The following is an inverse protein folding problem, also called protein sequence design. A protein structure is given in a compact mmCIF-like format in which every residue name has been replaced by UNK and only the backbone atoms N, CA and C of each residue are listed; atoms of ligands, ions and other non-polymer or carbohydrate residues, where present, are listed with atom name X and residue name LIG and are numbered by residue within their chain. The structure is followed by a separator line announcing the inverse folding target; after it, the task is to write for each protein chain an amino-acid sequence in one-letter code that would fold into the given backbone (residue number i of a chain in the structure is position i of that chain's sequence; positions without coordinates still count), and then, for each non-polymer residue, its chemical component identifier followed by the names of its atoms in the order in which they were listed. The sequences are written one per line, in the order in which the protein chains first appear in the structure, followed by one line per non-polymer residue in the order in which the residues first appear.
data_IF_785220981312
#
_entry.id   IF_785220981312
#
_cell.length_a   1.000
_cell.length_b   1.000
_cell.length_c   1.000
_cell.angle_alpha   90.00
_cell.angle_beta   90.00
_cell.angle_gamma   90.00
#
_symmetry.space_group_name_H-M   'P 1'
#
loop_
_entity.id
_entity.type
_entity.pdbx_description
1 polymer ?
#
# COMPACT_ATOMS: atom_id res chain seq x y z
N UNK A 1 10.47 30.73 17.29
CA UNK A 1 10.24 29.63 17.44
C UNK A 1 11.03 28.54 16.33
N UNK A 2 11.62 27.38 17.26
CA UNK A 2 12.47 26.05 16.08
C UNK A 2 11.28 25.32 15.73
N UNK A 3 11.46 25.67 14.41
CA UNK A 3 10.88 24.28 13.70
C UNK A 3 10.96 22.96 14.09
N UNK A 4 10.18 21.72 14.65
CA UNK A 4 10.60 20.55 14.88
C UNK A 4 11.44 20.18 13.65
N UNK A 5 12.64 19.97 13.98
CA UNK A 5 13.73 19.16 12.70
C UNK A 5 12.75 17.72 12.36
N UNK A 6 12.24 17.44 10.95
CA UNK A 6 11.57 16.37 10.48
C UNK A 6 13.45 15.42 10.61
N UNK A 7 13.53 14.55 11.72
CA UNK A 7 14.00 13.36 11.50
C UNK A 7 14.41 12.58 10.48
N UNK A 8 15.12 12.36 9.72
CA UNK A 8 15.23 12.15 8.53
C UNK A 8 15.36 10.48 8.58
N UNK A 9 13.87 9.66 8.60
CA UNK A 9 13.81 8.51 9.31
C UNK A 9 14.14 7.68 8.29
N UNK A 10 15.09 6.48 8.46
CA UNK A 10 15.78 5.80 8.06
C UNK A 10 15.09 4.94 7.41
N UNK A 11 15.43 4.84 6.31
CA UNK A 11 14.41 3.67 5.59
C UNK A 11 15.08 2.23 5.73
N UNK A 12 14.41 1.41 6.48
CA UNK A 12 14.94 0.27 7.04
C UNK A 12 14.89 -1.32 6.28
N UNK A 13 13.71 -1.20 5.34
CA UNK A 13 13.37 -2.50 4.38
C UNK A 13 12.49 -1.38 3.42
N UNK A 14 12.73 -1.96 1.85
CA UNK A 14 11.43 -1.98 0.75
C UNK A 14 11.62 -2.99 -0.10
N UNK A 15 9.95 -3.40 -0.39
CA UNK A 15 9.18 -4.51 -1.14
C UNK A 15 8.38 -3.57 -1.91
N UNK A 16 8.39 -4.63 -2.57
CA UNK A 16 7.36 -4.36 -3.97
C UNK A 16 6.24 -5.19 -3.88
N UNK A 17 4.69 -4.69 -4.12
CA UNK A 17 3.75 -5.50 -4.49
C UNK A 17 4.00 -6.67 -5.23
N UNK A 18 3.72 -7.82 -4.73
CA UNK A 18 3.07 -9.01 -5.68
C UNK A 18 1.83 -9.11 -5.94
N UNK A 19 0.67 -8.49 -6.84
CA UNK A 19 -0.17 -8.68 -7.14
C UNK A 19 -0.24 -10.35 -7.88
N UNK A 20 -1.57 -10.99 -7.48
CA UNK A 20 -1.54 -12.46 -7.37
C UNK A 20 -2.11 -12.23 -9.28
N UNK A 21 -1.73 -13.55 -9.73
CA UNK A 21 -1.96 -13.65 -11.01
C UNK A 21 -3.59 -13.20 -11.54
N UNK A 22 -4.63 -13.20 -10.72
CA UNK A 22 -5.53 -12.61 -10.76
C UNK A 22 -6.36 -11.61 -11.26
N UNK A 23 -5.34 -10.76 -10.55
CA UNK A 23 -5.19 -9.33 -10.32
C UNK A 23 -4.54 -8.47 -11.64
N UNK A 24 -3.63 -9.59 -12.45
CA UNK A 24 -2.70 -9.37 -13.36
C UNK A 24 -4.11 -9.49 -15.08
N UNK A 25 -4.40 -10.74 -14.43
CA UNK A 25 -5.55 -11.07 -15.56
C UNK A 25 -6.86 -9.90 -15.62
N UNK A 26 -7.33 -9.65 -14.70
CA UNK A 26 -8.26 -8.44 -14.78
C UNK A 26 -7.34 -7.15 -15.38
N UNK A 27 -6.71 -6.98 -14.97
CA UNK A 27 -5.75 -5.49 -15.56
C UNK A 27 -5.39 -5.89 -16.99
N UNK A 28 -5.34 -7.13 -17.42
CA UNK A 28 -4.86 -7.27 -18.69
C UNK A 28 -6.20 -7.44 -19.53
N UNK A 29 -7.18 -7.89 -19.05
CA UNK A 29 -8.48 -7.97 -19.51
C UNK A 29 -9.37 -6.99 -19.73
N UNK A 30 -9.80 -6.11 -18.55
CA UNK A 30 -11.07 -5.27 -18.90
C UNK A 30 -10.32 -4.34 -19.91
N UNK A 31 -8.99 -3.60 -19.85
CA UNK A 31 -8.87 -2.84 -21.17
C UNK A 31 -8.40 -3.00 -22.59
N UNK A 32 -8.34 -4.88 -22.79
CA UNK A 32 -8.43 -5.33 -23.84
C UNK A 32 -9.52 -5.33 -23.98
N UNK A 33 -10.62 -5.55 -23.59
CA UNK A 33 -12.07 -5.88 -23.76
C UNK A 33 -12.90 -4.20 -24.04
N UNK A 34 -12.53 -3.02 -23.43
CA UNK A 34 -12.67 -2.03 -23.85
C UNK A 34 -12.13 -1.28 -24.63
N UNK A 35 -10.70 -1.73 -25.13
CA UNK A 35 -10.37 -1.42 -26.93
C UNK A 35 -11.16 -2.27 -27.91
N UNK A 36 -11.74 -3.20 -27.50
CA UNK A 36 -12.54 -4.72 -28.78
C UNK A 36 -13.59 -3.84 -28.73
N UNK A 37 -14.21 -2.92 -27.87
CA UNK A 37 -15.47 -2.86 -27.54
C UNK A 37 -15.31 -1.01 -28.39
N UNK A 38 -14.08 -0.39 -28.26
CA UNK A 38 -13.95 0.79 -29.18
C UNK A 38 -14.10 0.40 -30.41
N UNK A 39 -13.31 -0.11 -31.01
CA UNK A 39 -12.81 -1.07 -32.18
C UNK A 39 -14.50 -1.62 -33.11
N UNK A 40 -15.19 -2.10 -32.04
CA UNK A 40 -16.32 -2.74 -33.08
C UNK A 40 -17.05 -1.49 -32.80
N UNK A 41 -17.36 -0.57 -32.39
CA UNK A 41 -18.24 0.62 -32.51
C UNK A 41 -17.97 1.72 -33.54
N UNK A 42 -16.46 1.63 -33.33
CA UNK A 42 -15.91 2.62 -34.73
C UNK A 42 -16.62 1.67 -36.34
N UNK A 43 -16.45 0.44 -36.15
CA UNK A 43 -16.56 -0.42 -37.39
C UNK A 43 -17.66 -0.05 -38.39
N UNK A 44 -19.02 -0.18 -36.85
CA UNK A 44 -20.32 -0.17 -36.88
C UNK A 44 -21.08 1.37 -37.23
N UNK A 45 -19.80 2.55 -37.58
CA UNK A 45 -20.34 3.97 -37.80
C UNK A 45 -20.61 4.54 -37.10
N UNK A 46 -20.72 4.58 -35.52
CA UNK A 46 -21.03 5.13 -34.43
C UNK A 46 -19.89 5.56 -34.08
N UNK A 47 -20.39 6.99 -34.43
CA UNK A 47 -19.61 8.41 -34.06
C UNK A 47 -19.34 9.15 -32.83
N UNK A 48 -20.30 9.18 -31.93
CA UNK A 48 -20.83 9.48 -30.28
C UNK A 48 -20.05 8.27 -29.62
N UNK A 49 -20.18 6.85 -29.56
CA UNK A 49 -20.13 5.99 -28.64
C UNK A 49 -18.65 5.68 -28.22
N UNK A 50 -17.86 5.63 -29.22
CA UNK A 50 -16.76 5.36 -29.69
C UNK A 50 -15.49 6.33 -28.33
N UNK A 51 -15.94 7.66 -28.83
CA UNK A 51 -15.05 8.75 -27.90
C UNK A 51 -15.01 8.61 -26.61
N UNK A 52 -16.50 8.37 -26.05
CA UNK A 52 -17.28 8.45 -24.58
C UNK A 52 -16.41 7.02 -23.99
N UNK A 53 -16.36 6.11 -24.67
CA UNK A 53 -15.45 4.74 -24.34
C UNK A 53 -14.31 4.77 -23.74
N UNK A 54 -13.47 5.90 -24.73
CA UNK A 54 -12.11 5.73 -24.59
C UNK A 54 -11.91 6.88 -23.55
N UNK A 55 -12.43 7.54 -23.42
CA UNK A 55 -12.56 8.77 -22.12
C UNK A 55 -13.52 8.13 -20.93
N UNK A 56 -14.20 7.08 -20.63
CA UNK A 56 -14.30 6.32 -19.79
C UNK A 56 -12.91 5.28 -19.52
N UNK A 57 -12.82 4.78 -19.98
CA UNK A 57 -11.14 3.71 -20.12
C UNK A 57 -10.30 4.35 -19.53
N UNK A 58 -9.71 5.19 -19.61
CA UNK A 58 -8.76 6.49 -19.58
C UNK A 58 -9.14 7.04 -17.99
N UNK A 59 -10.36 7.54 -17.40
CA UNK A 59 -10.69 8.08 -16.18
C UNK A 59 -10.88 6.31 -15.52
N UNK A 60 -11.22 5.42 -15.45
CA UNK A 60 -10.90 4.31 -14.96
C UNK A 60 -9.61 3.65 -14.50
N UNK A 61 -8.89 4.11 -15.51
CA UNK A 61 -7.35 3.50 -16.00
C UNK A 61 -6.65 4.81 -14.53
N UNK A 62 -6.99 6.02 -14.55
CA UNK A 62 -6.41 6.61 -13.66
C UNK A 62 -6.38 6.36 -12.28
N UNK A 63 -7.87 6.06 -12.19
CA UNK A 63 -8.40 5.89 -10.68
C UNK A 63 -7.55 4.46 -10.10
N UNK A 64 -7.73 3.34 -10.96
CA UNK A 64 -7.05 2.17 -10.48
C UNK A 64 -5.09 2.48 -10.90
N UNK A 65 -4.48 3.48 -11.43
CA UNK A 65 -3.54 4.21 -11.05
C UNK A 65 -3.08 4.94 -10.04
N UNK A 66 -4.09 5.35 -9.36
CA UNK A 66 -3.53 6.17 -7.91
C UNK A 66 -4.01 5.15 -6.78
N UNK A 67 -4.74 4.56 -6.65
CA UNK A 67 -5.34 3.55 -5.56
C UNK A 67 -4.38 2.29 -5.44
N UNK A 68 -3.63 1.79 -6.79
CA UNK A 68 -2.70 0.63 -6.58
C UNK A 68 -1.15 1.11 -6.08
N UNK A 69 -1.00 0.10 -4.82
CA UNK A 69 0.29 0.24 -4.31
C UNK A 69 1.39 0.30 -4.99
N UNK A 70 2.55 0.75 -4.94
CA UNK A 70 3.83 0.68 -5.75
C UNK A 70 4.90 0.26 -5.13
N UNK A 71 5.02 0.59 -4.36
CA UNK A 71 6.03 -0.01 -2.94
C UNK A 71 5.52 0.20 -1.76
N UNK A 72 6.17 -0.49 -0.71
CA UNK A 72 5.72 -0.75 0.64
C UNK A 72 7.31 -0.43 1.76
N UNK A 73 7.27 0.35 2.11
CA UNK A 73 8.72 1.30 2.88
C UNK A 73 8.48 1.03 4.39
N UNK A 74 9.27 0.20 4.81
CA UNK A 74 9.74 0.10 7.04
C UNK A 74 10.52 1.04 6.79
N UNK A 75 9.91 2.28 7.66
CA UNK A 75 10.93 3.04 8.25
C UNK A 75 11.39 3.18 9.85
N UNK A 76 12.14 3.29 10.56
CA UNK A 76 12.77 3.13 11.73
C UNK A 76 11.29 3.59 12.61
N UNK A 77 10.52 4.52 12.21
CA UNK A 77 9.68 5.26 13.36
C UNK A 77 8.19 4.46 12.65
N UNK A 78 7.87 4.41 11.06
CA UNK A 78 6.37 4.36 10.41
C UNK A 78 6.80 3.42 9.83
N UNK A 79 5.48 3.01 8.83
CA UNK A 79 5.51 2.09 7.74
C UNK A 79 4.65 2.79 6.64
N UNK A 80 5.59 3.00 5.47
CA UNK A 80 4.93 3.75 3.92
C UNK A 80 4.54 2.99 3.00
N UNK A 81 3.31 3.41 2.74
CA UNK A 81 2.55 2.42 1.64
C UNK A 81 3.15 3.70 0.35
N UNK A 82 2.81 3.47 -0.86
CA UNK A 82 3.41 4.55 -1.62
C UNK A 82 2.49 4.05 -2.80
N UNK A 83 1.39 4.84 -3.10
CA UNK A 83 0.85 4.67 -4.20
C UNK A 83 0.87 5.01 -5.07
N UNK A 84 0.79 5.12 -6.69
CA UNK A 84 0.73 6.16 -7.55
C UNK A 84 0.67 7.32 -7.55
N UNK A 85 1.56 7.82 -8.82
CA UNK A 85 1.84 9.22 -8.48
C UNK A 85 2.48 10.15 -6.87
N UNK A 86 1.63 11.51 -6.31
CA UNK A 86 2.35 11.77 -5.14
C UNK A 86 1.39 11.53 -4.00
N UNK A 87 0.68 10.83 -4.11
CA UNK A 87 0.38 9.80 -2.61
C UNK A 87 0.73 8.69 -2.38
N UNK A 88 0.87 8.73 -1.31
CA UNK A 88 1.20 7.93 -0.17
C UNK A 88 0.28 7.94 1.16
N UNK A 89 0.59 6.57 1.67
CA UNK A 89 -0.35 6.78 3.40
C UNK A 89 0.68 6.50 4.54
N UNK A 90 1.27 6.92 5.33
CA UNK A 90 2.19 6.72 6.26
C UNK A 90 1.21 6.41 7.34
N UNK A 91 1.86 5.06 8.25
CA UNK A 91 1.17 4.76 9.48
C UNK A 91 2.30 4.69 10.84
N UNK A 92 2.27 5.71 11.31
CA UNK A 92 3.25 5.60 12.68
C UNK A 92 3.56 4.40 13.62
N UNK A 93 4.68 4.04 13.75
CA UNK A 93 4.52 2.55 15.05
C UNK A 93 3.91 2.74 16.24
N UNK A 94 3.66 4.31 16.91
CA UNK A 94 2.41 4.80 17.68
C UNK A 94 1.18 3.97 17.83
N UNK A 95 0.74 3.90 16.22
CA UNK A 95 -0.77 3.45 16.07
C UNK A 95 -0.23 2.03 15.52
N UNK A 96 0.67 1.39 15.65
CA UNK A 96 0.49 0.06 15.36
C UNK A 96 0.24 -0.75 16.31
N UNK A 97 -0.25 -1.80 16.28
CA UNK A 97 -0.45 -3.15 17.48
C UNK A 97 1.14 -4.51 17.31
N UNK A 98 0.65 -4.49 15.85
CA UNK A 98 1.45 -5.83 15.30
C UNK A 98 1.53 -5.91 13.73
N UNK A 99 2.30 -6.71 13.68
CA UNK A 99 2.13 -6.88 12.05
C UNK A 99 2.39 -8.50 11.96
N UNK A 100 1.74 -9.27 11.02
CA UNK A 100 1.35 -10.59 11.17
C UNK A 100 0.69 -10.77 9.66
N UNK A 101 1.55 -12.04 9.21
CA UNK A 101 0.81 -12.62 7.98
C UNK A 101 -0.07 -13.61 8.59
N UNK A 102 -1.43 -13.17 7.20
CA UNK A 102 -2.41 -13.81 7.97
C UNK A 102 -3.24 -14.39 6.69
N UNK A 103 -4.19 -15.56 6.42
CA UNK A 103 -5.04 -15.57 5.72
C UNK A 103 -6.55 -15.72 5.88
N UNK A 104 -7.00 -15.21 7.23
CA UNK A 104 -7.85 -14.81 7.50
C UNK A 104 -8.70 -13.39 6.84
N UNK A 105 -9.92 -13.12 6.68
CA UNK A 105 -10.91 -12.29 6.22
C UNK A 105 -11.34 -11.73 7.35
N UNK A 106 -10.75 -10.37 7.50
CA UNK A 106 -11.13 -9.38 8.75
C UNK A 106 -11.43 -7.91 8.07
N UNK A 107 -11.75 -7.22 8.92
CA UNK A 107 -12.77 -5.79 8.73
C UNK A 107 -11.12 -4.90 8.56
N UNK A 108 -10.30 -4.60 7.14
CA UNK A 108 -9.53 -4.08 7.07
C UNK A 108 -10.04 -3.13 5.70
N UNK A 109 -8.91 -1.84 5.87
CA UNK A 109 -8.52 -1.24 4.29
C UNK A 109 -7.67 -1.92 3.99
N UNK A 110 -8.54 -3.16 2.96
CA UNK A 110 -7.77 -3.69 1.74
C UNK A 110 -7.18 -2.62 0.71
N UNK A 111 -5.93 -2.61 0.64
CA UNK A 111 -5.44 -2.25 -0.87
C UNK A 111 -5.83 -3.52 -1.95
N UNK A 112 -5.96 -2.94 -2.90
CA UNK A 112 -6.30 -4.32 -3.88
C UNK A 112 -5.62 -4.80 -4.40
N UNK A 113 -4.36 -5.03 -4.13
CA UNK A 113 -3.29 -6.46 -4.22
C UNK A 113 -3.89 -7.18 -3.00
N UNK A 114 -4.51 -6.92 -1.72
CA UNK A 114 -5.26 -7.85 -0.46
C UNK A 114 -5.82 -9.35 -1.15
N UNK A 115 -6.26 -9.01 -2.25
CA UNK A 115 -6.72 -10.40 -3.34
C UNK A 115 -5.70 -11.87 -3.07
N UNK A 116 -4.94 -12.03 -2.36
CA UNK A 116 -3.98 -13.46 -2.42
C UNK A 116 -4.62 -13.82 -0.86
N UNK A 117 -4.33 -15.25 -0.90
CA UNK A 117 -4.76 -16.04 -0.17
C UNK A 117 -3.85 -15.78 1.30
N UNK A 118 -3.09 -15.91 1.33
CA UNK A 118 -1.98 -14.60 2.48
C UNK A 118 -1.71 -13.40 2.22
N UNK A 119 -1.81 -12.54 3.21
CA UNK A 119 -1.11 -11.21 2.71
C UNK A 119 -0.78 -10.68 4.08
N UNK A 120 0.01 -9.55 4.50
CA UNK A 120 0.29 -8.98 5.62
C UNK A 120 -0.60 -7.70 6.10
N UNK A 121 -0.93 -7.97 7.57
CA UNK A 121 -1.81 -7.34 8.27
C UNK A 121 -1.35 -6.68 9.11
N UNK A 122 -1.20 -5.33 9.01
CA UNK A 122 -0.76 -4.30 10.03
C UNK A 122 -1.89 -3.65 10.73
N UNK A 123 -1.99 -4.49 12.09
CA UNK A 123 -3.26 -4.27 12.96
C UNK A 123 -3.08 -2.86 13.53
N UNK A 124 -3.81 -2.11 13.79
CA UNK A 124 -3.61 -0.64 14.33
C UNK A 124 -4.45 -0.60 15.51
N UNK A 125 -3.86 -0.42 16.90
CA UNK A 125 -4.25 0.42 18.34
C UNK A 125 -5.88 1.00 17.91
N UNK A 126 -5.94 2.08 16.74
CA UNK A 126 -7.08 2.99 16.61
C UNK A 126 -7.26 2.57 15.19
N UNK A 127 -9.13 2.42 14.69
CA UNK A 127 -9.72 2.35 13.04
C UNK A 127 -9.59 1.13 12.39
N UNK A 128 -9.49 0.91 11.15
CA UNK A 128 -9.10 -0.56 10.97
C UNK A 128 -7.90 -0.38 10.71
N UNK A 129 -7.53 -1.91 10.67
CA UNK A 129 -6.30 -2.96 10.26
C UNK A 129 -6.03 -2.69 8.66
N UNK A 130 -4.52 -2.21 8.44
CA UNK A 130 -4.03 -2.13 7.08
C UNK A 130 -4.33 -3.54 6.26
N UNK A 131 -4.40 -3.95 5.14
CA UNK A 131 -3.99 -5.17 4.50
C UNK A 131 -3.19 -4.97 3.14
N UNK A 132 -1.88 -5.49 3.20
CA UNK A 132 -1.40 -5.61 1.99
C UNK A 132 -0.37 -6.81 1.88
N UNK A 133 -0.17 -6.71 0.48
CA UNK A 133 0.49 -8.22 -0.54
C UNK A 133 1.83 -7.63 -0.79
N UNK A 134 2.85 -7.98 0.71
CA UNK A 134 4.38 -7.36 0.03
C UNK A 134 4.71 -8.53 -1.51
N UNK A 135 6.11 -8.19 -1.72
CA UNK A 135 6.34 -9.83 -2.39
C UNK A 135 7.07 -10.44 -1.73
N UNK A 136 7.68 -10.32 -0.38
CA UNK A 136 8.65 -10.98 0.56
C UNK A 136 7.87 -10.91 1.96
N UNK A 137 6.38 -11.54 1.91
CA UNK A 137 5.65 -11.57 2.87
C UNK A 137 6.45 -11.89 4.57
N UNK A 138 7.54 -12.45 4.60
CA UNK A 138 7.91 -12.98 5.88
C UNK A 138 8.85 -12.24 6.16
N UNK A 139 9.96 -11.40 5.05
CA UNK A 139 10.88 -10.86 5.14
C UNK A 139 10.31 -9.20 5.56
N UNK A 140 9.16 -8.77 4.53
CA UNK A 140 8.72 -7.82 4.70
C UNK A 140 7.97 -8.06 6.79
N UNK A 141 7.66 -8.99 7.12
CA UNK A 141 6.76 -9.07 8.46
C UNK A 141 7.99 -9.00 9.59
N UNK A 142 9.00 -9.48 9.39
CA UNK A 142 10.29 -9.60 10.07
C UNK A 142 10.99 -7.78 10.13
N UNK A 143 11.15 -7.39 9.13
CA UNK A 143 11.55 -6.13 9.35
C UNK A 143 10.86 -5.23 9.74
N UNK A 144 9.23 -4.99 9.50
CA UNK A 144 8.65 -4.76 10.16
C UNK A 144 8.37 -4.55 11.61
N UNK A 145 8.61 -5.79 12.15
CA UNK A 145 8.51 -6.36 13.70
C UNK A 145 9.82 -5.69 14.43
N UNK A 146 11.12 -5.91 13.92
CA UNK A 146 12.54 -5.26 14.60
C UNK A 146 12.11 -4.11 14.51
N UNK A 147 12.17 -3.21 13.50
CA UNK A 147 12.19 -1.75 13.86
C UNK A 147 10.52 -1.28 14.57
N UNK A 148 9.29 -1.92 14.44
CA UNK A 148 8.26 -1.63 15.39
C UNK A 148 9.06 -1.93 17.01
N UNK A 149 9.85 -3.02 17.45
CA UNK A 149 10.68 -2.76 18.83
C UNK A 149 11.57 -2.43 19.22
N UNK A 150 12.58 -2.06 17.91
CA UNK A 150 13.58 -1.25 18.20
C UNK A 150 13.15 0.33 18.69
N UNK A 151 11.99 0.62 17.71
CA UNK A 151 11.14 1.92 18.34
C UNK A 151 10.64 2.02 19.41
N UNK A 152 10.16 0.73 19.75
CA UNK A 152 9.29 1.21 21.30
C UNK A 152 10.33 0.69 22.25
N UNK A 153 11.70 0.14 22.31
CA UNK A 153 12.83 0.45 23.77
C UNK A 153 13.32 1.67 23.18
N UNK A 154 13.62 2.18 22.13
CA UNK A 154 14.09 4.24 21.81
C UNK A 154 13.27 4.70 22.87
N UNK A 155 11.71 4.82 22.49
CA UNK A 155 10.43 5.38 23.19
C UNK A 155 10.29 5.12 25.07
N UNK A 156 11.11 3.59 25.41
CA UNK A 156 11.11 3.36 26.67
C UNK A 156 12.32 4.01 27.77
N UNK A 157 13.62 4.25 26.59
CA UNK A 157 15.11 4.81 27.49
C UNK A 157 14.86 6.10 27.37
N UNK A 158 14.12 7.01 27.43
CA UNK A 158 14.22 8.66 27.55
C UNK A 158 14.81 8.96 29.08
N UNK A 159 14.19 8.50 29.87
CA UNK A 159 14.97 8.54 31.77
C UNK A 159 16.41 8.11 31.92
N UNK A 160 16.95 6.95 31.28
CA UNK A 160 18.39 6.63 31.91
C UNK A 160 19.31 7.52 31.48
N UNK A 161 19.20 8.28 30.96
CA UNK A 161 20.26 9.44 30.55
C UNK A 161 20.42 10.40 31.47
N UNK A 162 19.61 10.48 32.20
CA UNK A 162 19.05 12.25 33.08
C UNK A 162 19.57 12.07 34.67
N UNK A 163 19.50 10.77 35.46
CA UNK A 163 20.17 10.32 36.66
C UNK A 163 21.61 10.28 36.33
N UNK A 164 22.12 10.98 35.38
CA UNK A 164 23.72 10.70 35.39
C UNK A 164 24.21 12.48 35.18
N UNK A 165 24.04 13.73 36.44
CA UNK A 165 24.97 14.43 36.54
C UNK A 165 24.69 14.98 38.08
#
# INVERSE_FOLDING_TARGET
MPMMGYSESLLVYEDEPAPGYLLTLIFLLLPAMLLAAVIYLWSSGESTGGPVLVAEALFIGLIFWIIFPRSYRVYDDHIRIVLGGPFSIKVGFDRIRKVEVTSKTSLTVNFVTALARTHVKINKKTGLAIAITPRNQDMFTDHANRALDQWARSKRMPEARISVR
#
